data_IF_457706130852
#
_entry.id   IF_457706130852
#
_cell.length_a   1.000
_cell.length_b   1.000
_cell.length_c   1.000
_cell.angle_alpha   90.00
_cell.angle_beta   90.00
_cell.angle_gamma   90.00
#
_symmetry.space_group_name_H-M   'P 1'
#
loop_
_entity.id
_entity.type
_entity.pdbx_description
1 polymer ?
#
# COMPACT_ATOMS: atom_id res chain seq x y z
N UNK A 1 46.55 5.47 -14.04
CA UNK A 1 46.07 6.36 -12.98
C UNK A 1 44.54 6.69 -13.55
N UNK A 2 43.72 5.83 -13.29
CA UNK A 2 42.42 6.01 -13.55
C UNK A 2 41.85 7.63 -12.60
N UNK A 3 41.77 8.14 -12.80
CA UNK A 3 41.16 9.00 -11.84
C UNK A 3 40.22 8.93 -10.72
N UNK A 4 40.63 9.33 -9.42
CA UNK A 4 39.66 8.54 -8.41
C UNK A 4 38.56 9.88 -8.15
N UNK A 5 38.54 11.02 -9.14
CA UNK A 5 36.88 11.92 -9.71
C UNK A 5 36.17 11.13 -9.75
N UNK A 6 36.38 10.13 -10.93
CA UNK A 6 35.38 9.34 -11.89
C UNK A 6 34.75 8.18 -10.78
N UNK A 7 35.17 8.04 -10.34
CA UNK A 7 35.00 6.62 -9.51
C UNK A 7 34.33 7.42 -8.38
N UNK A 8 34.06 8.23 -7.57
CA UNK A 8 33.73 9.10 -6.92
C UNK A 8 32.40 9.82 -7.35
N UNK A 9 32.34 10.40 -8.59
CA UNK A 9 31.04 10.55 -9.33
C UNK A 9 30.30 9.73 -9.69
N UNK A 10 30.61 8.17 -10.49
CA UNK A 10 29.70 6.99 -10.37
C UNK A 10 29.03 6.61 -8.87
N UNK A 11 29.77 6.48 -8.20
CA UNK A 11 29.59 6.43 -6.68
C UNK A 11 28.57 7.26 -6.17
N UNK A 12 28.22 8.64 -6.45
CA UNK A 12 27.43 9.52 -6.17
C UNK A 12 26.18 9.92 -6.93
N UNK A 13 26.36 9.08 -7.94
CA UNK A 13 25.06 8.71 -9.39
C UNK A 13 24.65 7.51 -8.87
N UNK A 14 25.04 6.73 -8.28
CA UNK A 14 24.49 4.86 -8.16
C UNK A 14 23.05 5.69 -6.88
N UNK A 15 23.39 6.30 -5.72
CA UNK A 15 22.78 6.58 -4.90
C UNK A 15 21.31 7.65 -4.55
N UNK A 16 20.87 7.95 -5.97
CA UNK A 16 19.28 7.90 -6.15
C UNK A 16 18.48 7.13 -6.45
N UNK A 17 18.51 6.31 -5.68
CA UNK A 17 17.40 4.98 -5.35
C UNK A 17 16.13 5.80 -5.01
N UNK A 18 15.89 6.77 -5.40
CA UNK A 18 14.65 7.63 -5.71
C UNK A 18 13.51 6.73 -4.27
N UNK A 19 13.62 6.78 -2.82
CA UNK A 19 12.45 6.04 -2.33
C UNK A 19 11.08 6.59 -2.50
N UNK A 20 10.23 5.96 -3.51
CA UNK A 20 9.55 5.88 -4.17
C UNK A 20 8.49 6.22 -2.80
N UNK A 21 7.72 7.54 -2.85
CA UNK A 21 7.04 7.93 -2.25
C UNK A 21 5.43 6.51 -2.03
N UNK A 22 5.46 6.21 -1.37
CA UNK A 22 4.15 5.23 -0.90
C UNK A 22 2.98 6.48 -0.90
N UNK A 23 1.84 6.25 -1.32
CA UNK A 23 0.86 7.27 -1.61
C UNK A 23 -0.44 6.27 -1.54
N UNK A 24 -1.93 6.49 -0.63
CA UNK A 24 -2.71 5.84 -0.69
C UNK A 24 -3.83 6.40 -0.94
N UNK A 25 -4.86 5.49 -1.62
CA UNK A 25 -5.94 6.12 -2.86
C UNK A 25 -7.50 5.09 -2.44
N UNK A 26 -8.35 5.86 -1.77
CA UNK A 26 -9.50 4.95 -1.80
C UNK A 26 -10.09 5.02 -3.12
N UNK A 27 -10.54 3.73 -3.25
CA UNK A 27 -11.32 3.57 -4.52
C UNK A 27 -13.29 2.91 -4.29
N UNK A 28 -13.86 2.98 -5.14
CA UNK A 28 -15.03 2.66 -5.18
C UNK A 28 -15.01 1.10 -5.97
N UNK A 29 -15.75 0.22 -5.16
CA UNK A 29 -15.80 -1.14 -5.94
C UNK A 29 -16.51 -0.91 -7.40
N UNK A 30 -16.07 -1.84 -8.01
CA UNK A 30 -16.39 -1.63 -9.59
C UNK A 30 -18.05 -1.94 -9.63
N UNK A 31 -18.65 -2.44 -8.89
CA UNK A 31 -20.18 -3.22 -8.55
C UNK A 31 -20.96 -2.01 -7.46
N UNK A 32 -20.55 -0.77 -7.10
CA UNK A 32 -20.61 0.15 -6.43
C UNK A 32 -21.17 -0.39 -5.13
N UNK A 33 -20.74 -1.50 -4.81
CA UNK A 33 -20.83 -2.79 -3.57
C UNK A 33 -20.07 -1.99 -2.25
N UNK A 34 -19.30 -0.22 -1.94
CA UNK A 34 -18.44 -0.19 -0.71
C UNK A 34 -17.29 0.28 -1.68
N UNK A 35 -16.08 0.19 -0.90
CA UNK A 35 -14.68 1.03 -1.23
C UNK A 35 -13.65 -0.19 -1.22
N UNK A 36 -12.87 0.24 -1.99
CA UNK A 36 -11.56 -0.26 -1.33
C UNK A 36 -9.87 0.42 -1.65
N UNK A 37 -9.12 -0.07 -1.26
CA UNK A 37 -7.85 0.79 -1.49
C UNK A 37 -6.74 0.12 -2.60
N UNK A 38 -6.10 1.38 -2.93
CA UNK A 38 -4.75 1.56 -3.95
C UNK A 38 -3.55 1.69 -2.83
N UNK A 39 -2.72 1.09 -3.28
CA UNK A 39 -1.50 2.14 -2.42
C UNK A 39 -0.36 1.99 -3.85
N UNK A 40 0.11 3.37 -4.58
CA UNK A 40 0.81 3.61 -5.54
C UNK A 40 2.55 4.11 -4.81
N UNK A 41 3.02 3.89 -5.75
CA UNK A 41 4.66 4.13 -5.16
C UNK A 41 5.10 5.13 -6.58
N UNK A 42 4.70 6.16 -6.61
CA UNK A 42 5.23 6.91 -7.50
C UNK A 42 3.63 6.80 -8.42
N UNK A 43 3.86 6.92 -9.82
CA UNK A 43 2.82 6.43 -10.76
C UNK A 43 2.94 5.05 -10.61
N UNK A 44 2.98 4.20 -9.93
CA UNK A 44 2.56 3.08 -10.55
C UNK A 44 1.55 2.09 -8.98
N UNK A 45 0.76 2.00 -9.19
CA UNK A 45 0.11 0.93 -8.51
C UNK A 45 1.17 0.16 -8.20
N UNK A 46 1.14 -0.08 -6.39
CA UNK A 46 1.65 -1.78 -6.50
C UNK A 46 0.70 -2.42 -5.29
N UNK A 47 -0.67 -1.80 -5.27
CA UNK A 47 -1.12 -2.47 -4.42
C UNK A 47 -2.83 -1.99 -5.02
N UNK A 48 -3.37 -2.68 -5.08
CA UNK A 48 -4.53 -2.77 -5.60
C UNK A 48 -5.81 -3.74 -4.73
N UNK A 49 -6.30 -3.30 -3.72
CA UNK A 49 -7.62 -4.21 -2.70
C UNK A 49 -9.11 -3.61 -3.07
N UNK A 50 -9.66 -3.64 -4.17
CA UNK A 50 -10.88 -3.71 -4.64
C UNK A 50 -11.32 -4.39 -3.05
N UNK A 51 -11.76 -5.06 -2.60
CA UNK A 51 -12.20 -6.11 -1.32
C UNK A 51 -11.73 -6.11 -0.51
N UNK A 52 -12.28 -6.59 0.80
CA UNK A 52 -12.26 -6.88 2.18
C UNK A 52 -11.04 -8.53 1.81
N UNK A 53 -9.91 -7.87 2.33
CA UNK A 53 -9.06 -8.92 2.49
C UNK A 53 -9.07 -10.29 3.57
N UNK A 54 -9.00 -11.38 3.43
CA UNK A 54 -9.36 -12.38 4.75
C UNK A 54 -11.00 -12.76 4.37
N UNK A 55 -12.14 -11.69 4.00
CA UNK A 55 -13.45 -11.83 3.84
C UNK A 55 -13.86 -12.73 2.63
N UNK A 56 -14.50 -14.11 2.55
CA UNK A 56 -15.01 -14.65 1.16
C UNK A 56 -16.08 -14.06 0.44
N UNK A 57 -15.44 -13.43 -0.94
CA UNK A 57 -16.91 -12.88 -1.38
C UNK A 57 -16.28 -10.73 -1.95
N UNK A 58 -17.22 -10.94 -2.68
CA UNK A 58 -17.10 -9.43 -3.85
C UNK A 58 -16.94 -8.46 -2.55
N UNK A 59 -16.75 -8.35 -1.37
CA UNK A 59 -17.48 -7.25 -0.64
C UNK A 59 -16.28 -6.07 -0.51
N UNK A 60 -16.88 -5.03 -0.79
CA UNK A 60 -15.94 -4.12 -0.16
C UNK A 60 -16.18 -3.80 1.35
N UNK A 61 -15.09 -2.63 1.76
CA UNK A 61 -15.61 -2.40 2.79
C UNK A 61 -16.71 -0.85 2.50
N UNK A 62 -17.86 -1.07 4.04
CA UNK A 62 -18.86 -0.14 3.81
C UNK A 62 -18.53 1.43 3.89
N UNK A 63 -17.35 1.56 4.31
CA UNK A 63 -16.92 3.30 4.67
C UNK A 63 -15.47 3.40 4.10
N UNK A 64 -15.66 4.56 3.26
CA UNK A 64 -14.30 5.19 2.59
C UNK A 64 -13.23 5.25 3.96
N UNK A 65 -13.65 5.21 5.09
CA UNK A 65 -12.80 5.56 6.01
C UNK A 65 -12.12 4.52 6.59
N UNK A 66 -12.89 3.23 6.58
CA UNK A 66 -12.51 1.81 6.62
C UNK A 66 -11.73 1.38 5.81
N UNK A 67 -11.90 1.43 4.82
CA UNK A 67 -11.28 1.12 3.69
C UNK A 67 -9.61 2.32 3.68
N UNK A 68 -9.34 3.46 4.05
CA UNK A 68 -8.31 4.21 4.39
C UNK A 68 -7.95 3.69 6.04
N UNK A 69 -8.43 3.28 6.65
CA UNK A 69 -7.94 2.48 8.00
C UNK A 69 -6.97 1.77 7.56
N UNK A 70 -7.36 0.70 6.59
CA UNK A 70 -7.12 -0.56 6.69
C UNK A 70 -5.67 -0.11 5.80
N UNK A 71 -5.80 0.47 4.55
CA UNK A 71 -4.67 0.87 3.85
C UNK A 71 -3.46 1.86 4.12
N UNK A 72 -3.61 2.42 5.41
CA UNK A 72 -2.74 2.81 5.94
C UNK A 72 -2.14 2.19 6.62
N UNK A 73 -2.92 0.82 7.38
CA UNK A 73 -2.26 0.11 8.22
C UNK A 73 -1.07 -0.93 7.25
N UNK A 74 -1.77 -0.84 6.09
CA UNK A 74 -0.50 -1.81 4.94
C UNK A 74 -0.03 -0.67 4.90
N UNK A 75 0.25 0.43 4.08
CA UNK A 75 1.28 1.41 4.43
C UNK A 75 2.32 1.65 4.99
N UNK A 76 1.53 1.70 6.25
CA UNK A 76 2.93 1.48 7.16
C UNK A 76 3.77 -0.05 7.55
N UNK A 77 3.27 -0.95 7.35
CA UNK A 77 3.85 -2.37 7.50
C UNK A 77 4.60 -2.27 5.93
N UNK A 78 4.15 -1.63 5.31
CA UNK A 78 5.17 -1.38 3.68
C UNK A 78 6.70 -0.69 4.19
N UNK A 79 6.62 0.60 4.62
CA UNK A 79 7.28 1.15 5.12
C UNK A 79 8.29 0.78 6.05
N UNK A 80 7.64 -0.10 6.66
CA UNK A 80 8.59 -1.15 8.10
C UNK A 80 8.93 -2.27 7.48
N UNK A 81 9.26 -2.58 6.10
CA UNK A 81 9.85 -3.41 5.30
C UNK A 81 8.71 -5.12 6.23
N UNK A 82 7.53 -5.24 6.69
CA UNK A 82 7.18 -5.82 7.37
C UNK A 82 6.05 -7.01 6.34
N UNK A 83 5.79 -8.08 6.65
CA UNK A 83 4.72 -8.50 6.05
C UNK A 83 3.44 -8.03 6.14
N UNK A 84 3.04 -7.70 4.92
CA UNK A 84 1.76 -6.85 5.14
C UNK A 84 -0.12 -7.30 4.56
N UNK A 85 0.57 -8.63 4.42
CA UNK A 85 -0.79 -9.25 4.84
C UNK A 85 -2.02 -9.02 6.29
N UNK A 86 -3.35 -8.59 5.51
CA UNK A 86 -3.90 -8.02 6.45
C UNK A 86 -4.82 -9.53 6.80
N UNK A 87 -4.81 -10.03 8.38
CA UNK A 87 -5.62 -11.30 8.44
C UNK A 87 -7.04 -10.75 9.09
N UNK A 88 -7.74 -12.01 8.78
CA UNK A 88 -9.45 -11.20 9.72
C UNK A 88 -9.21 -10.88 11.17
N UNK A 89 -8.10 -10.83 11.58
CA UNK A 89 -7.99 -10.62 13.48
C UNK A 89 -7.89 -9.18 13.27
N UNK A 90 -6.40 -8.39 12.19
CA UNK A 90 -6.34 -7.17 12.38
C UNK A 90 -7.66 -6.33 12.09
N UNK A 91 -8.81 -7.05 10.86
CA UNK A 91 -9.98 -6.18 10.42
C UNK A 91 -10.88 -6.31 11.92
N UNK A 92 -10.66 -7.53 13.04
CA UNK A 92 -11.83 -7.46 14.07
C UNK A 92 -11.03 -6.14 14.98
N UNK A 93 -9.92 -5.95 14.93
CA UNK A 93 -9.12 -4.92 15.94
C UNK A 93 -9.19 -3.97 15.49
N UNK A 94 -9.84 -3.32 14.06
CA UNK A 94 -10.39 -2.13 13.21
C UNK A 94 -11.44 -1.85 13.70
N UNK A 95 -12.50 -3.08 14.48
CA UNK A 95 -14.40 -2.97 13.91
C UNK A 95 -14.72 -3.22 12.79
N UNK A 96 -13.94 -3.43 11.60
CA UNK A 96 -14.43 -3.81 10.64
C UNK A 96 -15.15 -5.51 10.75
N UNK A 97 -16.52 -4.96 10.54
CA UNK A 97 -17.13 -6.66 10.47
C UNK A 97 -17.85 -6.69 9.59
N UNK A 98 -17.32 -8.07 8.94
CA UNK A 98 -18.03 -8.29 7.68
C UNK A 98 -19.81 -8.43 7.10
N UNK A 99 -20.32 -8.72 8.76
CA UNK A 99 -21.80 -9.11 8.94
C UNK A 99 -22.33 -8.20 7.96
#
# INVERSE_FOLDING_TARGET
>A
MICVACAVSVLFFYDRHEACPYRLKVIETENGNGYGYQILCGDRVVICQPYIPSLPGRKGFALEEDARKVGNLVLERIRQGNDFTISAADLKGQGITGD
#
